data_IF_733947708601
#
_entry.id   IF_733947708601
#
_cell.length_a   1.000
_cell.length_b   1.000
_cell.length_c   1.000
_cell.angle_alpha   90.00
_cell.angle_beta   90.00
_cell.angle_gamma   90.00
#
_symmetry.space_group_name_H-M   'P 1'
#
loop_
_entity.id
_entity.type
_entity.pdbx_description
1 polymer ?
#
# COMPACT_ATOMS: atom_id res chain seq x y z
N UNK A 1 21.79 -21.73 -20.42
CA UNK A 1 20.12 -21.78 -20.74
C UNK A 1 19.24 -22.42 -19.51
N UNK A 2 19.14 -21.87 -17.97
CA UNK A 2 18.79 -23.11 -16.52
C UNK A 2 17.61 -22.31 -16.78
N UNK A 3 16.81 -22.01 -17.07
CA UNK A 3 15.31 -21.09 -17.17
C UNK A 3 15.08 -22.26 -17.45
N UNK A 4 14.73 -22.95 -18.80
CA UNK A 4 13.88 -23.42 -19.77
C UNK A 4 13.32 -25.02 -18.65
N UNK A 5 14.51 -25.63 -18.21
CA UNK A 5 14.11 -26.57 -17.32
C UNK A 5 13.26 -26.57 -16.02
N UNK A 6 13.22 -25.51 -15.46
CA UNK A 6 11.88 -24.78 -14.58
C UNK A 6 10.59 -24.82 -15.04
N UNK A 7 10.50 -24.42 -16.35
CA UNK A 7 9.34 -24.68 -16.85
C UNK A 7 8.51 -25.44 -17.25
N UNK A 8 9.68 -26.68 -17.43
CA UNK A 8 9.00 -27.78 -17.76
C UNK A 8 8.09 -29.10 -16.71
N UNK A 9 8.51 -28.48 -15.23
CA UNK A 9 8.45 -29.45 -14.22
C UNK A 9 6.97 -28.72 -13.79
N UNK A 10 6.23 -29.56 -13.33
CA UNK A 10 5.15 -29.06 -12.84
C UNK A 10 4.95 -28.58 -10.63
N UNK A 11 4.84 -28.13 -10.71
CA UNK A 11 5.07 -27.38 -8.82
C UNK A 11 5.31 -28.29 -8.10
N UNK A 12 4.27 -29.28 -7.87
CA UNK A 12 4.27 -30.68 -7.26
C UNK A 12 5.28 -31.98 -7.20
N UNK A 13 6.25 -31.82 -9.04
CA UNK A 13 6.94 -32.75 -9.34
C UNK A 13 8.48 -31.65 -8.53
N UNK A 14 8.16 -30.46 -8.88
CA UNK A 14 9.24 -29.65 -8.26
C UNK A 14 9.23 -30.12 -6.69
N UNK A 15 8.33 -29.63 -6.18
CA UNK A 15 8.68 -29.50 -4.37
C UNK A 15 8.62 -30.79 -3.79
N UNK A 16 8.57 -32.29 -4.49
CA UNK A 16 9.09 -33.62 -4.27
C UNK A 16 10.15 -33.95 -4.78
N UNK A 17 10.62 -33.04 -5.73
CA UNK A 17 11.87 -33.69 -6.11
C UNK A 17 13.30 -32.96 -5.27
N UNK A 18 12.77 -31.37 -4.57
CA UNK A 18 13.55 -30.94 -3.82
C UNK A 18 13.34 -31.07 -2.06
N UNK A 19 12.59 -31.92 -2.01
CA UNK A 19 12.15 -32.79 -0.92
C UNK A 19 11.56 -31.07 0.40
N UNK A 20 11.04 -30.43 -0.60
CA UNK A 20 9.83 -29.57 0.27
C UNK A 20 8.70 -29.75 0.65
N UNK A 21 7.82 -31.07 -0.10
CA UNK A 21 6.88 -31.87 0.78
C UNK A 21 7.14 -33.13 1.58
N UNK A 22 7.16 -32.64 2.69
CA UNK A 22 7.54 -33.77 4.09
C UNK A 22 6.80 -33.23 4.96
N UNK A 23 6.11 -33.81 5.68
CA UNK A 23 5.33 -33.93 6.56
C UNK A 23 5.06 -32.52 7.42
N UNK A 24 3.59 -32.69 6.81
CA UNK A 24 2.56 -31.16 7.41
C UNK A 24 3.46 -30.02 8.48
N UNK A 25 4.29 -29.13 7.43
CA UNK A 25 3.99 -28.33 7.78
C UNK A 25 2.99 -27.33 7.50
N UNK A 26 1.96 -27.36 7.96
CA UNK A 26 1.27 -25.67 7.91
C UNK A 26 2.30 -24.67 7.74
N UNK A 27 2.72 -24.66 6.57
CA UNK A 27 3.66 -23.45 6.09
C UNK A 27 2.37 -22.50 5.84
N UNK A 28 2.18 -22.37 6.30
CA UNK A 28 0.84 -21.06 5.98
C UNK A 28 1.45 -20.10 5.01
N UNK A 29 1.15 -20.43 3.63
CA UNK A 29 1.60 -20.19 2.52
C UNK A 29 1.29 -18.46 3.18
N UNK A 30 2.50 -17.43 3.16
CA UNK A 30 1.89 -16.26 3.37
C UNK A 30 0.38 -15.87 2.89
N UNK A 31 -0.74 -15.37 3.68
CA UNK A 31 -1.91 -15.65 2.91
C UNK A 31 -1.55 -14.35 2.39
N UNK A 32 -1.84 -14.65 0.93
CA UNK A 32 -1.52 -13.29 0.30
C UNK A 32 -2.31 -12.56 0.84
N UNK A 33 -1.20 -11.57 1.31
CA UNK A 33 -1.48 -10.71 2.01
C UNK A 33 -2.38 -10.08 2.35
N UNK A 34 -2.76 -10.00 3.58
CA UNK A 34 -4.49 -9.85 4.13
C UNK A 34 -4.36 -8.67 4.13
N UNK A 35 -5.60 -8.03 3.27
CA UNK A 35 -5.90 -6.56 3.42
C UNK A 35 -5.06 -5.68 4.23
N UNK A 36 -4.84 -5.85 4.99
CA UNK A 36 -4.29 -5.38 6.54
C UNK A 36 -2.43 -5.04 6.09
N UNK A 37 -2.11 -5.64 5.71
CA UNK A 37 -0.77 -6.07 5.79
C UNK A 37 -0.17 -5.25 4.50
N UNK A 38 -1.35 -5.48 3.04
CA UNK A 38 -1.09 -5.04 1.97
C UNK A 38 -1.43 -3.06 2.20
N UNK A 39 -2.02 -3.03 3.19
CA UNK A 39 -2.56 -1.31 3.30
C UNK A 39 -1.24 -0.89 3.87
N UNK A 40 -0.28 -1.59 4.76
CA UNK A 40 0.60 -0.94 5.88
C UNK A 40 2.25 -0.75 4.62
N UNK A 41 2.30 -1.95 3.91
CA UNK A 41 2.86 -2.35 2.96
C UNK A 41 2.81 -0.92 1.83
N UNK A 42 1.68 -0.60 1.37
CA UNK A 42 1.51 0.47 0.06
C UNK A 42 1.33 2.07 1.54
N UNK A 43 1.25 2.22 2.41
CA UNK A 43 1.59 3.24 3.26
C UNK A 43 3.25 3.69 3.02
N UNK A 44 3.61 2.29 3.55
CA UNK A 44 5.14 2.54 3.38
C UNK A 44 5.56 3.12 2.49
N UNK A 45 5.75 2.20 0.53
CA UNK A 45 5.80 3.29 -0.38
C UNK A 45 5.25 4.25 -0.63
N UNK A 46 4.42 4.58 -0.15
CA UNK A 46 3.60 6.39 -0.16
C UNK A 46 4.50 7.49 0.67
N UNK A 47 4.69 6.95 1.90
CA UNK A 47 5.43 7.78 2.91
C UNK A 47 7.18 8.17 2.16
N UNK A 48 7.91 6.78 1.30
CA UNK A 48 8.97 6.72 1.06
C UNK A 48 8.97 8.42 -0.34
N UNK A 49 7.60 8.06 -1.18
CA UNK A 49 7.52 8.51 -2.42
C UNK A 49 7.11 10.17 -1.54
N UNK A 50 6.46 10.35 -0.78
CA UNK A 50 6.21 11.46 -0.24
C UNK A 50 7.46 12.84 -0.10
N UNK A 51 8.48 11.60 0.87
CA UNK A 51 9.33 12.27 1.11
C UNK A 51 10.65 12.49 0.19
N UNK A 52 10.51 12.02 -1.57
CA UNK A 52 11.03 12.14 -2.89
C UNK A 52 10.68 13.39 -3.11
N UNK A 53 11.40 14.66 -3.20
CA UNK A 53 11.56 15.85 -3.68
C UNK A 53 11.07 15.39 -5.20
N UNK A 54 11.37 14.64 -6.39
CA UNK A 54 10.22 14.77 -7.52
C UNK A 54 9.34 14.31 -7.30
N UNK A 55 9.23 13.69 -6.42
CA UNK A 55 7.27 13.15 -6.32
C UNK A 55 6.37 14.47 -5.78
N UNK A 56 7.12 15.12 -5.39
CA UNK A 56 6.74 16.23 -5.21
C UNK A 56 6.34 17.64 -6.24
N UNK A 57 7.47 17.52 -6.98
CA UNK A 57 7.53 18.38 -8.27
C UNK A 57 6.48 17.77 -9.65
N UNK A 58 6.22 16.59 -9.21
CA UNK A 58 5.31 15.53 -10.20
C UNK A 58 3.98 15.66 -9.87
N UNK A 59 3.46 15.87 -8.80
CA UNK A 59 2.05 16.30 -8.28
C UNK A 59 1.68 17.66 -8.14
N UNK A 60 2.77 18.89 -8.48
CA UNK A 60 2.72 20.08 -8.42
C UNK A 60 1.94 20.01 -9.84
N UNK A 61 3.07 19.81 -10.92
CA UNK A 61 3.14 20.32 -12.50
C UNK A 61 1.83 19.40 -12.71
N UNK A 62 1.12 18.30 -11.83
CA UNK A 62 0.35 17.48 -12.31
C UNK A 62 -1.49 18.34 -12.27
N UNK A 63 -1.27 18.63 -10.82
CA UNK A 63 -2.01 19.80 -10.25
C UNK A 63 -2.05 21.05 -11.20
N UNK A 64 -1.06 21.98 -11.57
CA UNK A 64 -0.54 22.70 -12.27
C UNK A 64 -1.33 22.64 -14.23
N UNK A 65 -1.51 21.56 -14.55
CA UNK A 65 -1.86 20.89 -15.76
C UNK A 65 -3.29 20.84 -15.86
N UNK A 66 -3.66 20.51 -14.35
CA UNK A 66 -5.26 20.58 -14.16
C UNK A 66 -5.81 22.08 -14.45
N UNK A 67 -5.46 22.78 -13.43
CA UNK A 67 -5.19 24.25 -13.11
C UNK A 67 -5.56 25.27 -14.78
N UNK A 68 -4.95 24.46 -15.64
CA UNK A 68 -4.56 25.14 -16.98
C UNK A 68 -5.78 24.88 -17.96
N UNK A 69 -6.70 23.87 -17.66
CA UNK A 69 -7.90 23.32 -17.96
C UNK A 69 -9.17 24.23 -17.66
N UNK A 70 -8.75 25.35 -16.44
CA UNK A 70 -10.22 25.81 -15.46
C UNK A 70 -10.39 26.83 -16.17
N UNK A 71 -10.41 27.34 -17.18
CA UNK A 71 -11.28 28.49 -17.88
C UNK A 71 -10.98 29.66 -17.10
N UNK A 72 -11.92 30.21 -16.25
CA UNK A 72 -11.91 31.35 -15.20
C UNK A 72 -11.24 31.21 -14.36
N UNK A 73 -11.25 29.99 -13.63
CA UNK A 73 -10.19 29.99 -12.39
C UNK A 73 -8.45 29.33 -12.35
N UNK A 74 -8.02 29.41 -13.80
CA UNK A 74 -7.02 29.22 -13.84
C UNK A 74 -5.44 29.53 -13.20
N UNK A 75 -6.02 30.80 -12.76
CA UNK A 75 -4.64 31.70 -12.20
C UNK A 75 -4.83 31.56 -10.73
N UNK A 76 -6.25 31.40 -10.25
CA UNK A 76 -6.58 31.15 -8.90
C UNK A 76 -6.42 30.02 -8.76
N UNK A 77 -6.48 28.82 -9.40
CA UNK A 77 -6.06 27.93 -9.23
C UNK A 77 -5.04 27.69 -8.73
N UNK A 78 -4.15 27.92 -9.52
CA UNK A 78 -2.48 28.16 -9.87
C UNK A 78 -1.87 28.70 -8.59
N UNK A 79 -2.42 29.41 -8.07
CA UNK A 79 -1.87 30.25 -6.76
C UNK A 79 -2.06 29.44 -5.41
N UNK A 80 -3.32 28.67 -5.23
CA UNK A 80 -3.96 27.61 -4.14
C UNK A 80 -2.81 26.71 -4.35
N UNK A 81 -2.08 25.68 -5.75
CA UNK A 81 -1.62 25.06 -6.02
C UNK A 81 0.10 25.75 -5.39
N UNK A 82 0.64 26.55 -6.01
CA UNK A 82 1.42 27.19 -5.50
C UNK A 82 2.06 27.42 -3.79
N UNK A 83 0.82 27.52 -3.15
CA UNK A 83 0.67 28.24 -1.40
C UNK A 83 0.29 27.10 -0.95
N UNK A 84 -0.40 26.45 -1.38
CA UNK A 84 -1.22 25.15 -0.68
C UNK A 84 -0.56 24.19 -1.01
N UNK A 85 0.08 23.48 -2.00
CA UNK A 85 0.42 22.12 -2.18
C UNK A 85 1.37 21.51 -1.78
N UNK A 86 2.82 22.21 -1.28
CA UNK A 86 3.34 22.33 -0.65
C UNK A 86 3.64 21.60 0.47
N UNK A 87 2.62 22.45 1.61
CA UNK A 87 1.85 22.25 3.24
C UNK A 87 1.28 20.97 2.51
N UNK A 88 0.31 21.09 1.63
CA UNK A 88 -0.63 19.62 1.96
C UNK A 88 0.43 18.49 1.76
N UNK A 89 1.27 18.35 0.57
CA UNK A 89 2.18 17.41 1.08
C UNK A 89 3.11 16.97 2.22
N UNK A 90 3.74 17.64 3.14
CA UNK A 90 4.21 17.75 4.52
C UNK A 90 3.02 17.59 4.91
N UNK A 91 1.86 17.86 5.36
CA UNK A 91 0.36 17.08 6.56
C UNK A 91 0.31 15.98 5.48
N UNK A 92 -0.02 15.54 4.77
CA UNK A 92 0.01 14.00 4.42
C UNK A 92 0.81 13.75 4.79
N UNK A 93 2.11 13.57 4.68
CA UNK A 93 3.73 12.84 5.16
C UNK A 93 3.45 12.45 6.74
N UNK A 94 3.39 13.84 7.46
CA UNK A 94 3.39 13.59 8.83
C UNK A 94 1.89 13.36 9.44
N UNK A 95 1.03 13.13 8.57
CA UNK A 95 -0.31 12.45 8.62
C UNK A 95 -0.47 10.94 9.03
N UNK A 96 0.09 10.32 7.71
CA UNK A 96 0.72 8.91 7.44
C UNK A 96 1.39 8.69 8.31
N UNK A 97 2.38 9.66 9.14
CA UNK A 97 3.72 8.92 10.40
C UNK A 97 2.62 8.50 11.52
N UNK A 98 1.58 9.68 11.53
CA UNK A 98 1.10 9.49 13.21
C UNK A 98 -0.20 8.75 12.85
N UNK A 99 -0.61 8.33 12.36
CA UNK A 99 -2.22 8.14 12.14
C UNK A 99 -1.99 6.48 11.47
N UNK A 100 -2.55 5.55 12.18
CA UNK A 100 -3.19 4.01 11.27
C UNK A 100 -4.09 4.24 10.43
N UNK A 101 -4.25 4.97 9.13
CA UNK A 101 -4.69 5.09 7.83
C UNK A 101 -5.52 3.82 7.28
N UNK A 102 -4.72 2.75 7.86
CA UNK A 102 -5.23 0.88 7.34
C UNK A 102 -6.59 0.72 8.04
N UNK A 103 -6.52 0.97 9.77
CA UNK A 103 -7.38 0.75 10.42
C UNK A 103 -8.49 2.09 10.18
N UNK A 104 -8.18 3.14 9.73
CA UNK A 104 -9.04 4.07 9.00
C UNK A 104 -9.83 3.85 7.85
N UNK A 105 -9.15 3.05 7.72
CA UNK A 105 -10.24 3.09 6.03
C UNK A 105 -10.73 1.42 6.14
N UNK A 106 -10.48 0.91 7.49
CA UNK A 106 -11.23 -0.50 7.80
C UNK A 106 -10.34 -1.88 6.75
N UNK A 107 -9.21 -1.33 6.48
CA UNK A 107 -8.19 -2.63 5.57
C UNK A 107 -7.60 -3.52 6.65
N UNK A 108 -7.24 -2.51 7.77
CA UNK A 108 -7.13 -3.78 9.49
C UNK A 108 -8.82 -3.21 10.08
N UNK A 109 -8.90 -4.60 10.87
CA UNK A 109 -10.01 -4.65 12.06
C UNK A 109 -9.25 -3.65 13.22
N UNK A 110 -10.26 -3.14 13.98
CA UNK A 110 -10.35 -2.27 15.22
C UNK A 110 -9.88 -3.80 16.38
N UNK A 111 -8.50 -3.31 16.85
CA UNK A 111 -8.55 -4.36 18.02
C UNK A 111 -9.65 -4.39 18.96
N UNK A 112 -10.98 -3.78 19.10
CA UNK A 112 -11.85 -3.83 19.59
C UNK A 112 -12.99 -5.11 19.53
N UNK A 113 -12.59 -5.04 17.96
CA UNK A 113 -13.76 -6.28 17.23
C UNK A 113 -13.17 -7.57 17.14
N UNK A 114 -11.97 -7.67 17.36
CA UNK A 114 -11.65 -8.98 17.46
C UNK A 114 -11.49 -9.31 18.92
N UNK A 115 -11.93 -8.96 19.72
CA UNK A 115 -12.13 -9.05 21.32
C UNK A 115 -13.48 -9.34 21.78
N UNK A 116 -14.55 -8.93 21.24
CA UNK A 116 -15.92 -9.25 20.76
C UNK A 116 -16.11 -10.61 19.81
N UNK A 117 -15.05 -10.76 18.74
CA UNK A 117 -15.63 -11.68 17.76
C UNK A 117 -14.76 -13.01 18.59
N UNK A 118 -14.14 -12.96 19.53
CA UNK A 118 -13.72 -13.50 19.56
C UNK A 118 -14.38 -14.68 20.98
N UNK A 119 -14.63 -13.52 21.67
CA UNK A 119 -15.54 -13.81 23.05
C UNK A 119 -16.67 -14.51 22.82
N UNK A 120 -17.44 -14.85 21.34
CA UNK A 120 -18.74 -14.98 21.11
C UNK A 120 -18.30 -17.02 20.13
N UNK A 121 -16.70 -16.55 19.85
CA UNK A 121 -16.44 -17.84 19.18
C UNK A 121 -16.11 -19.10 19.97
N UNK A 122 -15.75 -18.64 21.88
CA UNK A 122 -15.67 -19.74 22.41
C UNK A 122 -16.34 -19.71 23.38
N UNK A 123 -17.74 -19.74 22.99
CA UNK A 123 -19.25 -19.49 23.81
C UNK A 123 -19.96 -20.61 23.23
#
# INVERSE_FOLDING_TARGET
MFFLEVSTISPEQFCEKVNLCGETVVMQLPKCDDACSLCHNVVVEVLIKLKDPDTELEVLETLLKGCSKMENFAQKCKKLVFQYGPLFLADAEKFLETNDVCTAIHACKNSQEDLAASIIADA
#
